data_IF_961562578218
#
_entry.id   IF_961562578218
#
_cell.length_a   1.000
_cell.length_b   1.000
_cell.length_c   1.000
_cell.angle_alpha   90.00
_cell.angle_beta   90.00
_cell.angle_gamma   90.00
#
_symmetry.space_group_name_H-M   'P 1'
#
loop_
_entity.id
_entity.type
_entity.pdbx_description
1 polymer ?
#
# COMPACT_ATOMS: atom_id res chain seq x y z
N UNK A 1 -8.58 -2.87 4.21
CA UNK A 1 -7.49 -2.14 4.15
C UNK A 1 -7.73 -1.12 5.02
N UNK A 2 -7.93 0.29 4.56
CA UNK A 2 -7.92 1.68 5.72
C UNK A 2 -8.02 1.63 6.65
N UNK A 3 -8.49 0.69 7.40
CA UNK A 3 -8.95 0.34 9.18
C UNK A 3 -7.57 -0.28 9.43
N UNK A 4 -7.10 -1.20 8.65
CA UNK A 4 -5.81 -2.09 8.93
C UNK A 4 -4.43 -1.32 8.82
N UNK A 5 -3.82 -0.55 8.01
CA UNK A 5 -3.20 0.46 8.19
C UNK A 5 -3.07 1.83 9.25
N UNK A 6 -4.38 2.31 9.22
CA UNK A 6 -4.91 3.18 10.70
C UNK A 6 -4.89 2.65 11.84
N UNK A 7 -4.91 1.38 12.27
CA UNK A 7 -4.62 0.68 13.45
C UNK A 7 -3.04 0.40 13.50
N UNK A 8 -2.64 0.65 12.48
CA UNK A 8 -0.94 0.19 12.44
C UNK A 8 0.23 1.67 12.45
N UNK A 9 -1.18 2.79 12.75
CA UNK A 9 -0.41 4.03 12.95
C UNK A 9 -0.23 4.20 11.60
N UNK A 10 -0.26 4.05 10.50
CA UNK A 10 0.06 4.66 9.07
C UNK A 10 -1.63 5.81 8.61
N UNK A 11 -1.03 7.39 8.54
CA UNK A 11 -1.80 8.07 7.85
C UNK A 11 -2.43 7.19 6.61
N UNK A 12 -3.79 7.57 6.80
CA UNK A 12 -4.45 7.54 5.24
C UNK A 12 -5.30 7.99 5.20
N UNK A 13 -4.55 8.63 3.85
CA UNK A 13 -5.85 10.13 2.98
C UNK A 13 -6.44 9.67 1.95
N UNK A 14 -7.37 10.10 1.64
CA UNK A 14 -8.75 10.04 0.89
C UNK A 14 -7.36 10.38 -0.57
N UNK A 15 -7.50 9.58 -1.86
CA UNK A 15 -6.75 10.55 -3.11
C UNK A 15 -7.48 11.45 -3.73
N UNK A 16 -7.01 12.15 -4.22
CA UNK A 16 -7.43 12.89 -5.57
C UNK A 16 -8.17 12.16 -6.68
N UNK A 17 -9.28 12.76 -7.38
CA UNK A 17 -10.00 12.34 -8.56
C UNK A 17 -8.91 11.20 -9.27
N UNK A 18 -7.87 12.07 -9.84
CA UNK A 18 -7.25 11.06 -10.78
C UNK A 18 -6.33 10.09 -9.88
N UNK A 19 -6.32 9.94 -9.64
CA UNK A 19 -5.62 8.77 -8.68
C UNK A 19 -6.23 7.87 -7.83
N UNK A 20 -7.77 8.01 -7.77
CA UNK A 20 -8.66 6.71 -6.63
C UNK A 20 -8.71 5.33 -7.33
N UNK A 21 -8.17 5.05 -9.10
CA UNK A 21 -7.77 3.74 -9.88
C UNK A 21 -8.88 3.22 -9.50
N UNK A 22 -10.62 3.80 -9.97
CA UNK A 22 -11.86 3.14 -10.36
C UNK A 22 -12.11 2.74 -11.87
N UNK A 23 -11.20 3.61 -12.53
CA UNK A 23 -11.58 3.73 -14.02
C UNK A 23 -11.11 2.04 -14.47
N UNK A 24 -12.00 1.38 -15.03
CA UNK A 24 -11.85 -0.65 -15.75
C UNK A 24 -11.00 -0.54 -16.29
N UNK A 25 -10.02 0.32 -17.36
CA UNK A 25 -9.22 0.45 -18.10
C UNK A 25 -7.92 0.00 -16.91
N UNK A 26 -7.82 0.82 -15.94
CA UNK A 26 -6.79 0.79 -15.29
C UNK A 26 -6.46 -1.05 -15.04
N UNK A 27 -5.19 -1.00 -14.72
CA UNK A 27 -5.16 -2.44 -14.88
C UNK A 27 -4.95 -3.42 -13.63
N UNK A 28 -5.14 -2.45 -12.53
CA UNK A 28 -5.69 -3.55 -11.12
C UNK A 28 -7.07 -3.41 -11.23
N UNK A 29 -7.99 -3.35 -12.42
CA UNK A 29 -8.90 -3.49 -12.23
C UNK A 29 -9.22 -4.53 -13.45
N UNK A 30 -8.90 -5.08 -14.07
CA UNK A 30 -8.62 -6.34 -15.33
C UNK A 30 -8.69 -7.47 -14.83
N UNK A 31 -8.52 -7.64 -13.63
CA UNK A 31 -8.69 -8.88 -13.08
C UNK A 31 -10.33 -9.61 -13.08
N UNK A 32 -10.37 -10.50 -13.12
CA UNK A 32 -12.12 -11.57 -13.12
C UNK A 32 -12.97 -10.68 -12.58
N UNK A 33 -12.28 -10.21 -11.13
CA UNK A 33 -13.87 -9.37 -9.99
C UNK A 33 -14.00 -7.91 -10.52
N UNK A 34 -12.95 -7.54 -11.44
CA UNK A 34 -13.14 -6.09 -11.54
C UNK A 34 -12.68 -5.09 -10.67
N UNK A 35 -12.60 -5.34 -9.64
CA UNK A 35 -12.44 -4.63 -8.18
C UNK A 35 -10.85 -4.73 -7.74
N UNK A 36 -10.07 -4.02 -8.26
CA UNK A 36 -8.27 -3.92 -8.01
C UNK A 36 -8.68 -2.72 -6.67
N UNK A 37 -7.68 -2.72 -5.72
CA UNK A 37 -7.08 -1.32 -4.93
C UNK A 37 -6.07 -0.98 -5.04
N UNK A 38 -6.03 0.25 -5.28
CA UNK A 38 -4.36 0.80 -5.57
C UNK A 38 -4.02 1.74 -3.81
N UNK A 39 -3.03 1.60 -3.67
CA UNK A 39 -2.43 2.23 -2.33
C UNK A 39 -1.06 2.84 -2.83
N UNK A 40 -1.34 4.56 -2.62
CA UNK A 40 -0.64 5.47 -2.91
C UNK A 40 0.49 5.92 -1.70
N UNK A 41 2.08 5.49 -2.28
CA UNK A 41 2.79 5.98 -0.64
C UNK A 41 3.60 6.90 -1.14
N UNK A 42 3.80 8.09 -0.20
CA UNK A 42 4.61 9.14 -0.39
C UNK A 42 5.88 8.81 -0.52
N UNK A 43 6.79 9.48 -1.07
CA UNK A 43 8.47 9.55 -1.80
C UNK A 43 9.42 9.33 0.07
N UNK A 44 8.64 10.06 1.25
CA UNK A 44 9.11 9.90 2.07
C UNK A 44 8.94 8.40 3.39
N UNK A 45 7.61 7.86 2.80
CA UNK A 45 7.04 6.72 3.61
C UNK A 45 8.42 5.78 2.62
N UNK A 46 8.30 5.76 1.33
CA UNK A 46 8.79 4.63 0.50
C UNK A 46 10.62 4.87 1.49
N UNK A 47 10.93 5.71 0.95
CA UNK A 47 12.70 6.17 1.69
C UNK A 47 12.66 5.59 3.39
N UNK A 48 12.01 5.83 4.41
CA UNK A 48 12.01 5.42 5.34
C UNK A 48 11.42 3.70 5.85
N UNK A 49 11.35 3.38 4.31
CA UNK A 49 11.34 1.62 4.07
C UNK A 49 12.37 1.09 4.27
N UNK A 50 13.71 1.57 3.75
CA UNK A 50 15.18 1.24 3.21
C UNK A 50 15.86 1.87 4.17
N UNK A 51 17.00 1.00 4.29
CA UNK A 51 18.61 1.98 4.57
C UNK A 51 19.36 3.28 3.18
N UNK A 52 18.62 2.46 2.29
CA UNK A 52 18.90 3.17 1.34
C UNK A 52 17.86 3.33 -0.04
N UNK A 53 17.41 3.84 -0.79
CA UNK A 53 16.54 3.89 -2.29
C UNK A 53 17.10 3.30 -3.59
N UNK A 54 18.65 2.70 -3.46
CA UNK A 54 19.16 2.27 -4.37
C UNK A 54 18.80 0.09 -4.24
N UNK A 55 19.46 -0.22 -5.06
CA UNK A 55 19.08 -1.99 -5.15
C UNK A 55 19.36 -2.63 -4.13
N UNK A 56 20.67 -1.87 -3.55
CA UNK A 56 21.35 -2.64 -2.65
C UNK A 56 21.12 -2.17 -1.15
N UNK A 57 20.43 -0.93 -1.11
CA UNK A 57 19.54 -0.55 -0.17
C UNK A 57 18.23 -0.86 0.45
N UNK A 58 17.82 -1.28 -0.71
CA UNK A 58 16.51 -2.12 -0.54
C UNK A 58 16.30 -3.53 0.11
N UNK A 59 17.22 -3.75 0.19
CA UNK A 59 17.71 -5.19 1.03
C UNK A 59 17.65 -5.29 1.72
N UNK A 60 17.98 -4.20 3.09
CA UNK A 60 17.99 -3.59 4.11
C UNK A 60 16.76 -3.06 4.73
N UNK A 61 16.06 -3.62 4.76
CA UNK A 61 14.28 -3.39 5.15
C UNK A 61 14.50 -2.98 6.51
N UNK A 62 13.77 -1.45 6.90
CA UNK A 62 13.59 -1.28 8.32
C UNK A 62 12.81 -2.02 8.91
N UNK A 63 12.66 -1.73 10.49
CA UNK A 63 11.27 -2.33 11.06
C UNK A 63 10.01 -1.68 10.74
N UNK A 64 9.70 -0.06 10.17
CA UNK A 64 8.85 0.45 9.74
C UNK A 64 8.32 -0.61 8.74
N UNK A 65 9.15 -0.98 7.56
CA UNK A 65 8.78 -1.80 6.37
C UNK A 65 7.89 -2.71 7.03
N UNK A 66 8.51 -3.60 8.14
CA UNK A 66 7.96 -4.95 8.07
C UNK A 66 6.54 -4.57 8.69
N UNK A 67 6.13 -3.52 9.50
CA UNK A 67 5.07 -3.29 10.24
C UNK A 67 3.89 -2.47 9.15
N UNK A 68 4.62 -2.08 8.08
CA UNK A 68 3.85 -1.78 6.98
C UNK A 68 2.90 -3.35 6.60
N UNK A 69 3.95 -3.72 6.18
CA UNK A 69 3.81 -4.97 5.66
C UNK A 69 2.59 -5.97 6.01
N UNK A 70 2.83 -6.33 7.78
CA UNK A 70 1.95 -6.54 8.81
C UNK A 70 0.84 -6.29 8.37
N UNK A 71 0.60 -4.58 7.99
CA UNK A 71 -0.55 -4.17 8.24
C UNK A 71 -1.56 -4.54 6.99
N UNK A 72 -0.52 -4.15 6.29
CA UNK A 72 -1.05 -4.77 4.22
C UNK A 72 -1.76 -6.77 4.44
N UNK A 73 -0.94 -7.05 5.11
CA UNK A 73 -1.25 -8.61 5.56
C UNK A 73 -2.27 -8.78 6.17
N UNK A 74 -3.15 -8.19 7.31
CA UNK A 74 -4.29 -7.79 8.25
C UNK A 74 -5.26 -7.56 7.16
N UNK A 75 -5.10 -6.40 6.42
CA UNK A 75 -6.23 -5.80 5.60
C UNK A 75 -6.16 -6.79 4.63
N UNK A 76 -5.79 -7.55 3.84
CA UNK A 76 -6.29 -8.61 3.11
C UNK A 76 -7.12 -9.35 3.57
N UNK A 77 -6.65 -10.55 4.78
CA UNK A 77 -7.13 -11.63 5.04
C UNK A 77 -8.72 -10.58 5.81
N UNK A 78 -8.56 -9.45 6.01
CA UNK A 78 -10.26 -8.99 6.28
C UNK A 78 -11.01 -9.16 5.56
N UNK A 79 -10.59 -9.18 3.94
CA UNK A 79 -11.55 -8.62 2.83
C UNK A 79 -12.30 -10.20 2.82
N UNK A 80 -13.67 -9.31 2.35
CA UNK A 80 -14.59 -10.33 2.11
C UNK A 80 -13.90 -11.53 0.88
N UNK A 81 -14.31 -12.74 1.30
CA UNK A 81 -14.44 -13.77 0.54
C UNK A 81 -15.11 -13.81 -1.46
#
# INVERSE_FOLDING_TARGET
MKTALSRASFPVKPLPNYLQGINPKNIINRGVRKQGLQIELTMRLREDFFKEMNRAGRQNRTPLFNRFVQAIRAGIRSLPS
#
